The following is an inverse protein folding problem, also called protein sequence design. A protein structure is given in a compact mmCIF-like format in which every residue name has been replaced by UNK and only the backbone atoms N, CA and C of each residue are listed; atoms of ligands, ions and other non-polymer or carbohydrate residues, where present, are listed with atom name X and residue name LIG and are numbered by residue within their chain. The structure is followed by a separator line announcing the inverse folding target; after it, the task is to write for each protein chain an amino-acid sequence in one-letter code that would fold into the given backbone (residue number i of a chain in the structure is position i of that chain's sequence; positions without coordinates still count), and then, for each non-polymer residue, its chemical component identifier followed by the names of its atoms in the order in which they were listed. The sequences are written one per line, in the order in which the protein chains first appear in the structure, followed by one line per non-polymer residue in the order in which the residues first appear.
data_IF_525590988496
#
_entry.id   IF_525590988496
#
_cell.length_a   1.000
_cell.length_b   1.000
_cell.length_c   1.000
_cell.angle_alpha   90.00
_cell.angle_beta   90.00
_cell.angle_gamma   90.00
#
_symmetry.space_group_name_H-M   'P 1'
#
loop_
_entity.id
_entity.type
_entity.pdbx_description
1 polymer ?
#
# COMPACT_ATOMS: atom_id res chain seq x y z
N UNK A 1 -19.53 12.52 7.65
CA UNK A 1 -19.62 12.09 6.89
C UNK A 1 -20.39 10.86 7.31
N UNK A 2 -21.88 10.18 6.98
CA UNK A 2 -22.84 8.98 7.42
C UNK A 2 -21.55 7.35 7.12
N UNK A 3 -21.34 6.46 8.01
CA UNK A 3 -20.99 5.49 8.00
C UNK A 3 -21.18 4.46 6.61
N UNK A 4 -22.32 4.70 6.51
CA UNK A 4 -23.37 3.87 5.08
C UNK A 4 -23.02 4.42 4.37
N UNK A 5 -22.80 5.88 4.06
CA UNK A 5 -22.42 6.41 2.58
C UNK A 5 -20.74 6.12 2.58
N UNK A 6 -20.17 5.92 3.39
CA UNK A 6 -18.71 5.61 3.26
C UNK A 6 -18.31 3.49 3.01
N UNK A 7 -19.18 3.37 3.71
CA UNK A 7 -19.05 1.80 2.97
C UNK A 7 -20.22 1.40 1.69
N UNK A 8 -20.73 1.89 1.46
CA UNK A 8 -21.07 2.12 -0.50
C UNK A 8 -20.04 2.43 -1.18
N UNK A 9 -19.44 3.48 -0.71
CA UNK A 9 -18.05 3.83 -1.66
C UNK A 9 -16.74 3.12 -1.68
N UNK A 10 -16.68 2.56 -0.37
CA UNK A 10 -15.87 1.22 0.11
C UNK A 10 -16.19 -0.09 -1.10
N UNK A 11 -17.39 -0.06 -0.92
CA UNK A 11 -17.72 -1.67 -1.79
C UNK A 11 -17.57 -1.33 -3.31
N UNK A 12 -17.81 -0.42 -3.76
CA UNK A 12 -17.94 0.54 -5.19
C UNK A 12 -15.96 -0.04 -5.80
N UNK A 13 -15.26 0.68 -4.56
CA UNK A 13 -14.00 0.66 -4.98
C UNK A 13 -12.96 -0.71 -4.76
N UNK A 14 -13.74 -1.53 -4.51
CA UNK A 14 -12.97 -3.09 -4.26
C UNK A 14 -13.58 -3.60 -4.94
N UNK A 15 -14.57 -3.20 -5.77
CA UNK A 15 -14.98 -3.86 -6.86
C UNK A 15 -14.36 -3.38 -7.82
N UNK A 16 -13.89 -2.17 -7.94
CA UNK A 16 -13.34 -1.83 -9.42
C UNK A 16 -11.17 -2.27 -9.13
N UNK A 17 -11.27 -1.66 -7.88
CA UNK A 17 -9.47 -2.45 -7.46
C UNK A 17 -9.03 -3.69 -7.81
N UNK A 18 -10.24 -4.91 -7.52
CA UNK A 18 -9.62 -6.07 -7.77
C UNK A 18 -10.15 -6.85 -9.29
N UNK A 19 -8.84 -6.92 -10.09
CA UNK A 19 -8.93 -7.74 -11.03
C UNK A 19 -8.87 -9.00 -10.96
N UNK A 20 -10.03 -9.63 -10.51
CA UNK A 20 -10.49 -10.60 -10.63
C UNK A 20 -11.36 -11.11 -9.49
N UNK A 21 -12.98 -11.33 -10.00
CA UNK A 21 -13.94 -12.00 -9.98
C UNK A 21 -14.29 -12.74 -8.39
N UNK A 22 -13.26 -13.01 -7.35
CA UNK A 22 -13.28 -13.93 -5.94
C UNK A 22 -14.09 -12.67 -5.19
N UNK A 23 -14.07 -11.46 -5.33
CA UNK A 23 -14.91 -11.03 -4.13
C UNK A 23 -16.47 -11.02 -4.32
N UNK A 24 -16.86 -10.67 -5.70
CA UNK A 24 -18.64 -10.54 -5.84
C UNK A 24 -19.04 -11.49 -5.98
N UNK A 25 -18.43 -12.97 -5.70
CA UNK A 25 -19.66 -14.37 -5.52
C UNK A 25 -19.22 -14.28 -4.15
N UNK A 26 -18.72 -14.15 -3.24
CA UNK A 26 -18.25 -13.80 -1.61
C UNK A 26 -19.65 -12.96 -0.84
N UNK A 27 -19.85 -12.22 -1.50
CA UNK A 27 -20.87 -11.39 -1.21
C UNK A 27 -22.53 -11.98 -1.47
N UNK A 28 -22.61 -12.28 -2.88
CA UNK A 28 -23.78 -12.42 -3.46
C UNK A 28 -24.17 -14.59 -2.77
N UNK A 29 -23.22 -15.10 -2.37
CA UNK A 29 -23.74 -16.05 -1.92
C UNK A 29 -23.54 -16.34 -0.49
N UNK A 30 -23.33 -15.30 0.33
CA UNK A 30 -23.51 -14.74 1.86
C UNK A 30 -25.05 -14.38 1.77
N UNK A 31 -25.94 -14.06 0.55
CA UNK A 31 -27.06 -13.66 0.37
C UNK A 31 -28.21 -14.39 -0.08
N UNK A 32 -27.96 -15.61 -1.15
CA UNK A 32 -28.67 -15.89 -1.40
C UNK A 32 -29.06 -17.32 -0.63
N UNK A 33 -29.05 -17.86 0.80
CA UNK A 33 -29.79 -18.62 1.57
C UNK A 33 -30.53 -18.05 2.58
N UNK A 34 -31.24 -17.53 2.41
CA UNK A 34 -32.70 -17.58 3.15
C UNK A 34 -33.77 -17.10 2.65
N UNK A 35 -34.57 -17.87 2.03
CA UNK A 35 -36.43 -17.79 1.90
C UNK A 35 -36.32 -19.15 1.53
N UNK A 36 -36.94 -20.21 2.51
CA UNK A 36 -38.24 -19.36 3.65
C UNK A 36 -38.02 -21.20 4.60
N UNK A 37 -38.75 -20.45 5.70
CA UNK A 37 -39.21 -21.39 6.64
C UNK A 37 -38.69 -21.66 7.97
N UNK A 38 -37.25 -20.92 8.58
CA UNK A 38 -37.04 -20.77 9.66
C UNK A 38 -37.50 -19.97 10.88
N UNK A 39 -37.83 -20.83 11.80
CA UNK A 39 -38.25 -20.25 13.27
C UNK A 39 -37.81 -18.73 13.64
N UNK A 40 -38.97 -18.19 14.19
CA UNK A 40 -38.57 -16.34 14.47
C UNK A 40 -37.81 -16.26 15.76
N UNK A 41 -37.65 -17.34 16.51
CA UNK A 41 -36.99 -17.51 17.58
C UNK A 41 -35.71 -17.17 17.71
N UNK A 42 -34.55 -17.16 16.67
CA UNK A 42 -33.54 -17.37 16.56
C UNK A 42 -32.73 -15.84 16.38
N UNK A 43 -33.71 -14.95 16.43
CA UNK A 43 -32.76 -13.68 16.03
C UNK A 43 -32.16 -12.75 16.59
N UNK A 44 -31.99 -13.21 17.78
CA UNK A 44 -31.25 -12.62 18.90
C UNK A 44 -29.86 -12.60 18.89
N UNK A 45 -28.71 -13.39 18.39
CA UNK A 45 -27.37 -13.45 18.35
C UNK A 45 -26.67 -12.88 17.08
N UNK A 46 -27.18 -11.92 16.04
CA UNK A 46 -26.71 -10.78 15.37
C UNK A 46 -26.09 -9.78 15.98
N UNK A 47 -25.77 -10.46 17.35
CA UNK A 47 -25.21 -8.84 17.96
C UNK A 47 -23.56 -8.61 17.99
N UNK A 48 -22.84 -9.74 16.74
CA UNK A 48 -21.58 -9.84 16.75
C UNK A 48 -20.47 -8.61 16.48
N UNK A 49 -20.43 -7.95 17.90
CA UNK A 49 -19.82 -6.49 18.00
C UNK A 49 -19.01 -5.97 16.77
N UNK A 50 -18.87 -6.13 15.50
CA UNK A 50 -18.31 -5.37 14.63
C UNK A 50 -17.25 -4.36 15.41
N UNK A 51 -16.10 -4.96 15.67
CA UNK A 51 -15.60 -4.33 16.02
C UNK A 51 -14.93 -2.70 15.03
N UNK A 52 -14.55 -1.67 15.50
CA UNK A 52 -14.38 -0.32 15.03
C UNK A 52 -13.61 -0.67 14.33
N UNK A 53 -13.41 0.30 13.15
CA UNK A 53 -12.09 -0.17 12.14
C UNK A 53 -10.56 0.61 12.61
N UNK A 54 -9.59 0.10 12.70
CA UNK A 54 -8.68 0.68 13.85
C UNK A 54 -7.82 1.09 12.87
N UNK A 55 -7.82 2.49 12.57
CA UNK A 55 -7.60 4.21 12.31
C UNK A 55 -6.20 4.62 12.82
N UNK A 56 -5.31 4.14 12.90
CA UNK A 56 -3.86 4.45 14.13
C UNK A 56 -3.06 6.05 12.91
N UNK A 57 -3.19 6.39 11.92
CA UNK A 57 -3.07 7.16 11.42
C UNK A 57 -4.18 8.16 10.56
N UNK A 58 -3.97 9.63 10.65
CA UNK A 58 -4.34 10.72 10.03
C UNK A 58 -4.50 10.77 8.88
N UNK A 59 -6.23 10.65 8.23
CA UNK A 59 -6.15 10.13 6.97
C UNK A 59 -5.58 11.29 6.24
N UNK A 60 -5.06 10.58 4.81
CA UNK A 60 -4.28 11.75 4.01
C UNK A 60 -3.11 12.03 4.67
N UNK A 61 -2.50 11.20 5.73
CA UNK A 61 -0.98 11.74 6.48
C UNK A 61 0.13 10.84 5.76
N UNK A 62 1.32 11.08 5.46
CA UNK A 62 2.60 10.15 4.91
C UNK A 62 3.25 9.55 5.88
N UNK A 63 2.92 8.43 6.14
CA UNK A 63 3.72 7.65 6.88
C UNK A 63 4.98 6.84 6.18
N UNK A 64 5.94 6.94 7.02
CA UNK A 64 6.57 6.17 6.42
C UNK A 64 7.54 4.71 7.52
N UNK A 65 8.45 3.76 7.01
CA UNK A 65 8.70 2.78 7.68
C UNK A 65 10.27 2.67 7.34
N UNK A 66 11.38 2.15 8.43
CA UNK A 66 12.77 1.94 8.13
C UNK A 66 12.82 0.64 7.12
N UNK A 67 13.54 0.14 6.33
CA UNK A 67 14.14 -0.63 5.68
C UNK A 67 14.59 -1.52 6.34
N UNK A 68 14.43 -3.03 6.17
CA UNK A 68 15.22 -4.01 6.96
C UNK A 68 16.43 -3.84 6.67
N UNK A 69 17.44 -3.25 5.77
CA UNK A 69 18.74 -3.50 5.78
C UNK A 69 18.75 -1.69 5.05
N UNK A 70 20.10 -1.39 5.51
CA UNK A 70 20.39 -0.07 5.26
C UNK A 70 19.13 1.46 5.90
N UNK A 71 20.13 2.33 5.56
CA UNK A 71 19.29 3.61 5.89
C UNK A 71 17.83 4.20 5.38
N UNK A 72 17.69 3.82 4.72
CA UNK A 72 16.49 3.99 4.16
C UNK A 72 14.90 3.59 4.67
N UNK A 73 13.87 4.24 4.13
CA UNK A 73 12.51 4.42 4.40
C UNK A 73 11.63 4.03 3.11
N UNK A 74 10.64 3.06 3.07
CA UNK A 74 9.33 3.33 2.28
C UNK A 74 8.13 4.04 3.18
N UNK A 75 7.90 4.50 2.16
CA UNK A 75 6.64 5.43 2.19
C UNK A 75 5.39 5.06 1.46
N UNK A 76 4.48 5.67 2.34
CA UNK A 76 3.08 5.41 1.74
C UNK A 76 2.50 6.39 2.11
N UNK A 77 0.84 6.87 1.76
CA UNK A 77 -0.39 7.54 2.60
C UNK A 77 -0.89 6.76 2.85
N UNK A 78 -1.73 7.07 4.24
CA UNK A 78 -2.83 6.73 5.05
C UNK A 78 -3.83 7.27 4.53
N UNK A 79 -4.61 5.68 3.79
CA UNK A 79 -6.05 5.73 3.59
C UNK A 79 -7.14 6.00 4.20
N UNK A 80 -8.16 6.73 3.58
CA UNK A 80 -9.39 7.04 3.97
C UNK A 80 -10.44 5.51 4.42
N UNK A 81 -9.65 4.25 3.73
CA UNK A 81 -10.28 2.72 3.39
C UNK A 81 -9.60 1.88 5.08
N UNK A 82 -10.48 1.11 5.15
CA UNK A 82 -10.08 -0.22 5.96
C UNK A 82 -10.01 -1.42 4.83
N UNK A 83 -9.24 -2.39 5.48
CA UNK A 83 -9.41 -3.88 5.27
C UNK A 83 -11.06 -4.80 5.40
N UNK A 84 -11.31 -4.94 4.72
CA UNK A 84 -12.86 -5.57 4.51
C UNK A 84 -13.36 -6.98 6.26
N UNK A 85 -11.96 -7.15 6.14
CA UNK A 85 -11.49 -8.62 6.82
C UNK A 85 -10.86 -8.20 7.99
N UNK A 86 -9.31 -7.87 7.92
CA UNK A 86 -8.63 -7.31 9.53
C UNK A 86 -8.99 -5.85 9.87
N UNK A 87 -10.11 -5.38 9.29
CA UNK A 87 -10.89 -3.92 9.35
C UNK A 87 -9.05 -3.04 9.92
N UNK A 88 -8.00 -3.52 9.36
CA UNK A 88 -7.10 -2.05 9.35
C UNK A 88 -7.01 -1.07 8.79
N UNK A 89 -6.49 0.15 9.16
CA UNK A 89 -6.39 0.66 7.61
C UNK A 89 -5.51 0.14 6.56
N UNK A 90 -5.82 1.21 5.53
CA UNK A 90 -4.72 0.94 4.42
C UNK A 90 -3.99 1.50 4.08
N UNK A 91 -2.74 1.47 3.23
CA UNK A 91 -2.08 2.79 2.90
C UNK A 91 -1.59 2.44 1.28
N UNK A 92 -1.49 3.89 0.75
CA UNK A 92 -1.38 3.15 -0.75
C UNK A 92 0.07 3.95 -0.42
N UNK A 93 0.66 3.12 -1.28
CA UNK A 93 2.26 2.67 -1.21
C UNK A 93 2.54 2.52 -3.00
N UNK A 94 3.69 3.05 -2.94
CA UNK A 94 4.32 2.82 -4.29
C UNK A 94 5.45 1.72 -4.11
N UNK A 95 5.58 0.75 -4.90
CA UNK A 95 6.41 -0.29 -4.13
C UNK A 95 5.88 -0.74 -3.37
N UNK A 96 6.91 -2.11 -2.60
CA UNK A 96 6.41 -2.70 -0.94
C UNK A 96 5.33 -3.73 -1.33
N UNK A 97 5.40 -4.53 -0.39
CA UNK A 97 4.44 -6.02 -0.20
C UNK A 97 2.99 -5.48 -1.05
N UNK A 98 2.79 -6.59 -1.73
CA UNK A 98 2.01 -6.68 -2.74
C UNK A 98 1.23 -7.79 -2.73
N UNK A 99 -0.36 -8.23 -2.54
CA UNK A 99 -1.27 -10.03 -2.22
C UNK A 99 -1.64 -10.09 -3.73
N UNK A 100 -0.46 -10.59 -4.44
CA UNK A 100 -1.20 -11.12 -6.08
C UNK A 100 -0.24 -11.48 -6.85
N UNK A 101 -0.17 -11.90 -7.96
CA UNK A 101 0.75 -12.88 -9.38
C UNK A 101 1.54 -11.78 -9.85
N UNK A 102 3.41 -12.04 -9.53
CA UNK A 102 4.00 -11.16 -10.48
C UNK A 102 3.77 -11.99 -12.18
N UNK A 103 3.35 -11.20 -12.79
CA UNK A 103 3.41 -11.41 -14.37
C UNK A 103 4.70 -11.12 -14.96
N UNK A 104 5.60 -10.38 -14.25
CA UNK A 104 6.63 -10.49 -15.19
C UNK A 104 8.36 -10.86 -13.66
N UNK A 105 8.70 -11.60 -14.17
CA UNK A 105 10.25 -12.42 -14.18
C UNK A 105 11.03 -11.79 -14.67
N UNK A 106 11.42 -10.29 -14.98
CA UNK A 106 12.54 -9.46 -14.95
C UNK A 106 12.99 -9.26 -14.27
N UNK A 107 14.62 -8.77 -15.02
CA UNK A 107 16.06 -8.86 -14.11
C UNK A 107 16.16 -7.62 -13.20
N UNK A 108 15.16 -6.38 -13.50
CA UNK A 108 14.18 -5.75 -12.52
C UNK A 108 13.62 -5.95 -11.58
N UNK A 109 12.53 -6.64 -11.33
CA UNK A 109 11.85 -7.23 -10.46
C UNK A 109 12.55 -8.05 -9.46
N UNK A 110 14.04 -8.85 -10.24
CA UNK A 110 14.53 -9.82 -8.64
C UNK A 110 15.93 -9.36 -8.62
N UNK A 111 16.01 -8.24 -8.92
CA UNK A 111 17.10 -7.28 -8.24
C UNK A 111 16.24 -6.60 -6.85
N UNK A 112 14.93 -6.27 -7.79
CA UNK A 112 13.88 -5.24 -6.43
C UNK A 112 13.70 -6.63 -5.49
N UNK A 113 13.07 -7.27 -5.71
CA UNK A 113 12.92 -8.36 -4.29
C UNK A 113 13.90 -8.76 -3.54
N UNK A 114 15.48 -8.57 -4.45
CA UNK A 114 16.74 -9.02 -3.34
C UNK A 114 16.97 -8.02 -2.30
N UNK A 115 16.40 -6.69 -2.94
CA UNK A 115 16.95 -5.30 -2.06
C UNK A 115 15.49 -5.41 -1.16
N UNK A 116 14.38 -5.39 -1.44
CA UNK A 116 12.85 -6.07 -0.33
C UNK A 116 13.14 -7.19 -0.26
N UNK A 117 13.46 -7.79 0.64
CA UNK A 117 13.07 -9.07 1.07
C UNK A 117 11.90 -8.62 2.12
N UNK A 118 10.39 -9.31 1.13
CA UNK A 118 9.69 -8.92 1.68
C UNK A 118 8.91 -10.14 2.44
N UNK A 119 8.45 -10.56 3.32
CA UNK A 119 7.78 -11.02 4.17
C UNK A 119 7.41 -12.58 3.16
N UNK A 120 7.51 -14.02 3.60
CA UNK A 120 7.03 -14.90 2.73
C UNK A 120 6.22 -14.50 2.77
N UNK A 121 5.47 -14.82 1.00
CA UNK A 121 4.44 -15.06 0.90
C UNK A 121 3.94 -13.40 -0.21
N UNK A 122 4.64 -12.40 -0.20
CA UNK A 122 4.41 -11.20 0.32
C UNK A 122 5.29 -10.94 -1.71
N UNK A 123 4.96 -9.88 -2.71
CA UNK A 123 5.68 -9.65 -3.69
C UNK A 123 6.35 -7.79 -3.92
N UNK A 124 7.29 -7.73 -4.07
CA UNK A 124 7.88 -6.18 -4.53
C UNK A 124 6.99 -5.67 -5.88
N UNK A 125 6.04 -5.18 -6.04
CA UNK A 125 5.40 -4.87 -7.04
C UNK A 125 6.28 -3.17 -7.76
N UNK A 126 6.03 -3.29 -9.04
CA UNK A 126 6.62 -1.55 -9.51
C UNK A 126 4.81 -0.69 -9.55
N UNK A 127 3.93 -1.05 -9.20
CA UNK A 127 2.96 -0.11 -8.99
C UNK A 127 2.67 0.31 -7.86
N UNK A 128 1.78 1.57 -7.56
CA UNK A 128 1.11 2.13 -6.50
C UNK A 128 -0.23 0.88 -6.33
N UNK A 129 0.01 0.48 -5.45
CA UNK A 129 -0.98 -0.32 -4.84
C UNK A 129 -1.65 -0.06 -3.28
N UNK A 130 -2.41 -0.44 -2.38
CA UNK A 130 -3.12 -0.60 -1.82
C UNK A 130 -2.90 -1.99 -0.44
N UNK A 131 -2.20 -1.57 0.45
CA UNK A 131 -1.77 -2.66 1.65
C UNK A 131 -2.45 -2.14 2.96
N UNK A 132 -2.65 -3.32 3.98
CA UNK A 132 -2.77 -3.17 5.43
C UNK A 132 -1.44 -2.51 6.21
N UNK A 133 -2.06 -1.53 7.09
CA UNK A 133 -1.11 -0.98 7.81
C UNK A 133 0.10 -2.37 8.20
N UNK A 134 -0.52 -3.45 8.56
CA UNK A 134 0.58 -4.19 9.42
C UNK A 134 1.66 -4.82 8.56
N UNK A 135 1.06 -5.14 6.87
CA UNK A 135 1.69 -5.46 6.09
C UNK A 135 2.43 -4.37 5.75
N UNK A 136 1.92 -3.61 5.71
CA UNK A 136 2.83 -1.96 5.53
C UNK A 136 4.11 -1.68 6.22
N UNK A 137 3.98 -1.92 7.10
CA UNK A 137 4.76 -2.14 8.65
C UNK A 137 5.91 -3.38 8.22
N UNK A 138 5.56 -4.41 7.59
CA UNK A 138 6.65 -5.51 8.42
C UNK A 138 7.12 -5.67 9.33
N UNK A 139 6.04 -5.13 10.47
CA UNK A 139 6.35 -5.39 11.89
C UNK A 139 7.52 -4.42 12.36
N UNK A 140 7.57 -3.10 11.64
CA UNK A 140 8.76 -1.87 12.05
C UNK A 140 7.40 -1.47 12.60
N UNK A 141 8.47 0.02 13.26
CA UNK A 141 7.73 1.20 13.91
C UNK A 141 7.34 2.08 12.45
N UNK A 142 6.32 2.68 12.37
CA UNK A 142 5.59 3.42 11.32
C UNK A 142 5.78 5.12 11.80
N UNK A 143 6.58 5.68 11.27
CA UNK A 143 6.72 7.12 11.82
C UNK A 143 5.31 8.24 10.75
N UNK A 144 4.94 8.80 11.42
CA UNK A 144 4.20 9.84 10.44
C UNK A 144 5.23 11.09 9.89
N UNK A 145 5.08 11.31 8.68
CA UNK A 145 6.09 12.32 8.28
C UNK A 145 5.22 13.55 8.24
N UNK A 146 4.02 13.97 7.63
CA UNK A 146 3.43 15.00 7.37
C UNK A 146 2.21 14.71 7.73
N UNK A 147 0.99 15.60 8.38
CA UNK A 147 -0.10 15.38 7.82
C UNK A 147 -0.79 16.87 7.45
N UNK A 148 -1.30 16.63 6.22
CA UNK A 148 -1.99 17.82 5.83
C UNK A 148 -2.80 17.92 6.62
N UNK A 149 -3.35 19.96 6.16
CA UNK A 149 -4.30 20.54 7.07
C UNK A 149 -6.02 19.99 5.92
N UNK A 150 -5.82 19.78 4.98
CA UNK A 150 -7.16 18.90 3.75
C UNK A 150 -6.51 17.81 3.41
N UNK A 151 -6.93 16.26 3.42
CA UNK A 151 -6.42 15.25 3.14
C UNK A 151 -7.23 15.22 1.74
N UNK A 152 -7.98 15.32 1.47
CA UNK A 152 -8.80 15.18 -0.12
C UNK A 152 -8.02 15.58 -1.07
N UNK A 153 -7.43 16.41 -1.16
CA UNK A 153 -6.22 16.29 -2.70
C UNK A 153 -5.31 15.76 -2.61
N UNK A 154 -4.93 15.43 -1.14
CA UNK A 154 -3.85 14.25 -1.30
C UNK A 154 -4.23 12.51 -1.45
N UNK A 155 -5.25 12.77 -1.23
CA UNK A 155 -6.10 11.36 -1.47
C UNK A 155 -6.33 11.14 -2.92
N UNK A 156 -6.78 12.14 -3.46
CA UNK A 156 -6.76 12.34 -4.75
C UNK A 156 -5.46 12.37 -6.14
N UNK A 157 -4.27 12.72 -5.35
CA UNK A 157 -3.42 12.50 -6.35
C UNK A 157 -2.66 10.81 -5.98
N UNK A 158 -2.59 10.67 -4.68
CA UNK A 158 -2.57 8.95 -4.19
C UNK A 158 -3.34 8.21 -4.98
N UNK A 159 -4.59 8.23 -5.06
CA UNK A 159 -5.69 7.31 -5.63
C UNK A 159 -5.29 7.28 -7.63
N UNK A 160 -5.00 8.88 -7.48
CA UNK A 160 -4.65 9.05 -9.41
C UNK A 160 -3.62 8.31 -9.89
N UNK A 161 -2.32 7.57 -9.31
CA UNK A 161 -1.38 7.15 -9.52
C UNK A 161 -1.44 5.35 -9.05
N UNK A 162 -2.75 5.18 -9.20
CA UNK A 162 -3.07 3.40 -8.57
C UNK A 162 -2.82 2.67 -9.95
N UNK A 163 -2.15 1.55 -9.54
CA UNK A 163 -1.72 0.60 -10.96
C UNK A 163 -0.80 1.56 -11.80
N UNK A 164 -0.51 2.84 -11.68
CA UNK A 164 0.70 3.44 -12.25
C UNK A 164 1.93 2.45 -12.36
N UNK A 165 2.86 2.01 -13.10
CA UNK A 165 3.53 1.06 -13.20
C UNK A 165 4.93 1.51 -14.29
N UNK A 166 4.92 3.04 -14.05
CA UNK A 166 6.41 3.56 -14.48
C UNK A 166 7.52 3.89 -13.55
N UNK A 167 7.57 3.23 -12.79
CA UNK A 167 8.36 2.91 -11.26
C UNK A 167 9.76 3.09 -12.20
N UNK A 168 10.75 4.17 -11.35
CA UNK A 168 12.05 4.51 -11.80
C UNK A 168 12.74 4.91 -10.01
N UNK A 169 13.67 3.55 -9.81
CA UNK A 169 13.92 3.70 -8.87
C UNK A 169 14.73 5.13 -8.57
N UNK A 170 15.06 6.14 -9.53
CA UNK A 170 16.03 7.22 -9.31
C UNK A 170 14.93 8.57 -9.25
N UNK A 171 13.93 8.35 -9.84
CA UNK A 171 12.76 9.50 -10.68
C UNK A 171 11.74 9.48 -10.00
N UNK A 172 11.14 8.36 -9.72
CA UNK A 172 10.06 7.90 -9.45
C UNK A 172 10.19 6.61 -8.69
N UNK A 173 10.31 7.09 -7.45
CA UNK A 173 10.32 5.87 -6.10
C UNK A 173 9.61 6.32 -4.96
N UNK A 174 9.34 5.27 -3.75
CA UNK A 174 8.13 5.73 -2.70
C UNK A 174 8.25 7.14 -2.55
N UNK A 175 9.37 7.82 -2.30
CA UNK A 175 9.50 9.34 -1.52
C UNK A 175 9.03 10.12 -2.07
N UNK A 176 9.45 10.00 -3.59
CA UNK A 176 9.20 10.89 -5.22
C UNK A 176 6.90 10.82 -5.22
N UNK A 177 6.72 9.34 -4.41
CA UNK A 177 5.27 9.47 -5.07
C UNK A 177 4.68 9.72 -3.78
N UNK A 178 5.42 10.17 -2.62
CA UNK A 178 4.75 10.43 -1.14
C UNK A 178 5.02 12.03 -1.71
N UNK A 179 5.98 12.73 -1.93
CA UNK A 179 5.63 14.50 -2.41
C UNK A 179 4.65 14.55 -3.12
N UNK A 180 4.38 13.66 -4.59
CA UNK A 180 3.37 13.59 -5.18
C UNK A 180 1.96 13.99 -4.75
N UNK A 181 1.72 13.16 -3.75
CA UNK A 181 0.24 13.06 -3.02
C UNK A 181 0.42 14.24 -2.62
N UNK A 182 1.53 14.61 -1.33
CA UNK A 182 1.58 15.90 -0.05
C UNK A 182 1.26 17.06 -1.23
N UNK A 183 1.90 17.04 -2.87
CA UNK A 183 2.62 18.61 -2.60
C UNK A 183 1.80 18.68 -4.51
N UNK A 184 1.74 17.47 -4.77
CA UNK A 184 1.40 17.74 -6.34
C UNK A 184 2.70 17.54 -7.79
N UNK A 185 4.10 17.82 -7.09
CA UNK A 185 5.46 18.03 -7.09
C UNK A 185 6.26 16.53 -7.28
N UNK A 186 7.02 16.57 -7.97
CA UNK A 186 7.79 14.65 -8.00
C UNK A 186 8.95 14.97 -7.48
N UNK A 187 9.67 16.46 -6.95
CA UNK A 187 10.57 17.22 -6.82
C UNK A 187 10.69 16.24 -5.15
N UNK A 188 11.90 16.02 -4.65
CA UNK A 188 12.66 15.66 -3.15
C UNK A 188 13.83 16.30 -2.79
N UNK A 189 13.91 16.62 -2.02
CA UNK A 189 15.07 17.75 -1.60
C UNK A 189 16.19 16.68 -1.54
N UNK A 190 16.14 15.54 -1.66
CA UNK A 190 17.41 14.68 -1.94
C UNK A 190 17.77 14.94 -3.68
N UNK A 191 16.34 14.61 -4.16
CA UNK A 191 17.04 15.16 -5.61
C UNK A 191 17.91 16.18 -5.85
N UNK A 192 17.34 17.49 -5.11
CA UNK A 192 17.68 18.66 -5.63
C UNK A 192 19.14 18.79 -5.03
N UNK A 193 19.48 18.26 -3.89
CA UNK A 193 20.98 18.06 -3.06
C UNK A 193 21.92 17.06 -3.62
N UNK A 194 21.16 16.18 -4.31
CA UNK A 194 22.23 15.39 -5.17
C UNK A 194 22.67 15.47 -6.65
N UNK A 195 24.19 16.20 -6.76
CA UNK A 195 24.25 16.20 -8.14
C UNK A 195 24.94 15.02 -9.02
N UNK A 196 23.88 14.68 -9.96
CA UNK A 196 24.14 13.27 -10.55
C UNK A 196 24.80 12.80 -10.75
N UNK A 197 26.29 12.80 -10.33
CA UNK A 197 27.24 11.78 -9.99
C UNK A 197 27.08 10.91 -8.76
N UNK A 198 26.67 11.31 -7.71
CA UNK A 198 26.38 11.30 -6.19
C UNK A 198 25.84 9.79 -6.08
N UNK A 199 24.12 10.11 -6.81
CA UNK A 199 23.39 8.93 -7.41
C UNK A 199 24.15 7.56 -8.05
N UNK A 200 24.79 7.62 -8.58
CA UNK A 200 25.52 7.13 -9.18
C UNK A 200 26.38 6.20 -8.48
N UNK A 201 27.11 6.50 -7.70
CA UNK A 201 27.87 5.97 -6.48
C UNK A 201 27.06 5.67 -5.47
N UNK A 202 25.61 6.00 -5.10
CA UNK A 202 24.90 5.34 -4.21
C UNK A 202 24.31 3.84 -4.74
N UNK A 203 24.14 4.27 -6.15
CA UNK A 203 23.25 2.86 -6.61
C UNK A 203 24.51 1.95 -7.00
N UNK A 204 25.74 2.60 -7.09
CA UNK A 204 26.77 1.73 -7.59
C UNK A 204 27.20 1.12 -5.81
N UNK A 205 26.99 1.91 -5.22
CA UNK A 205 26.84 0.80 -3.62
C UNK A 205 25.90 -0.11 -3.04
N UNK A 206 25.01 0.06 -3.88
CA UNK A 206 23.88 -0.85 -3.60
C UNK A 206 23.70 -1.94 -4.53
N UNK A 207 23.98 -1.64 -5.86
CA UNK A 207 24.18 -2.76 -6.83
C UNK A 207 25.60 -3.27 -6.48
N UNK A 208 26.63 -2.30 -6.32
CA UNK A 208 27.95 -3.14 -6.25
C UNK A 208 28.30 -4.20 -4.90
N UNK A 209 27.54 -3.73 -3.93
CA UNK A 209 27.44 -4.67 -2.46
C UNK A 209 26.64 -5.96 -2.90
N UNK A 210 25.71 -5.80 -3.84
CA UNK A 210 24.47 -6.89 -4.45
C UNK A 210 26.02 -7.94 -5.49
N UNK A 211 26.85 -7.53 -5.99
CA UNK A 211 27.71 -7.62 -7.52
C UNK A 211 29.10 -8.00 -6.78
N UNK A 212 29.07 -8.00 -5.91
CA UNK A 212 30.56 -8.82 -4.78
C UNK A 212 30.20 -10.28 -4.67
N UNK A 213 30.66 -10.76 -5.91
CA UNK A 213 31.11 -11.76 -6.15
C UNK A 213 31.87 -12.82 -5.01
N UNK A 214 31.73 -13.24 -4.67
CA UNK A 214 32.87 -14.61 -3.88
C UNK A 214 33.48 -14.64 -4.78
N UNK A 215 34.71 -14.07 -5.06
CA UNK A 215 35.59 -14.56 -5.74
C UNK A 215 37.23 -15.09 -5.37
N UNK A 216 36.85 -16.02 -5.21
CA UNK A 216 38.49 -17.32 -4.78
C UNK A 216 38.54 -16.90 -3.38
#
# INVERSE_FOLDING_TARGET
MNTLSLRRRQTEWLAESSSTKCLTELIHARFKTRTAGGDPSVFTTWGEIMSEPEMPFPIGAVVRRRFKKGNFFHYGVASEFYHPETMQQMIYQFGGPYEGELDDSSLRLNILNRIWSAQQGSHTGFRVGVTDYITFSEGREIEIVDVPDDAYPVLQRAKSMLHVSDYNLLTRNCEHYANYALHGTWSSSQADNLTVGKVVDGVKLLFGSLFRKDGL
#
